data_IF_587510242192
#
_entry.id   IF_587510242192
#
_cell.length_a   1.000
_cell.length_b   1.000
_cell.length_c   1.000
_cell.angle_alpha   90.00
_cell.angle_beta   90.00
_cell.angle_gamma   90.00
#
_symmetry.space_group_name_H-M   'P 1'
#
loop_
_entity.id
_entity.type
_entity.pdbx_description
1 polymer ?
#
# COMPACT_ATOMS: atom_id res chain seq x y z
N UNK A 1 2.98 -9.83 -4.79
CA UNK A 1 3.01 -9.01 -3.81
C UNK A 1 4.19 -9.28 -2.69
N UNK A 2 4.11 -10.37 -2.35
CA UNK A 2 5.35 -10.52 -1.43
C UNK A 2 6.84 -10.08 -1.21
N UNK A 3 7.14 -10.19 -2.71
CA UNK A 3 8.44 -9.88 -2.99
C UNK A 3 8.73 -8.38 -2.65
N UNK A 4 7.45 -7.33 -3.25
CA UNK A 4 8.13 -6.47 -2.76
C UNK A 4 7.61 -5.34 -1.50
N UNK A 5 6.96 -6.25 -0.66
CA UNK A 5 6.91 -6.36 0.65
C UNK A 5 8.21 -6.61 1.78
N UNK A 6 8.89 -7.84 1.16
CA UNK A 6 9.61 -7.96 1.28
C UNK A 6 11.28 -6.62 1.38
N UNK A 7 10.96 -6.37 0.21
CA UNK A 7 11.82 -5.44 -0.28
C UNK A 7 11.75 -3.68 0.51
N UNK A 8 10.71 -3.91 0.82
CA UNK A 8 10.05 -2.39 1.77
C UNK A 8 10.35 -2.77 2.88
N UNK A 9 10.04 -4.26 3.59
CA UNK A 9 10.84 -4.15 5.06
C UNK A 9 12.55 -4.02 5.15
N UNK A 10 13.06 -4.63 3.98
CA UNK A 10 14.35 -4.69 3.94
C UNK A 10 15.12 -3.22 4.17
N UNK A 11 14.50 -2.06 3.33
CA UNK A 11 14.71 -0.86 3.37
C UNK A 11 14.57 -0.09 4.45
N UNK A 12 13.27 -0.36 4.92
CA UNK A 12 12.84 0.22 6.60
C UNK A 12 13.84 -0.21 7.54
N UNK A 13 14.40 -1.74 7.31
CA UNK A 13 15.47 -2.07 8.48
C UNK A 13 16.90 -1.37 8.36
N UNK A 14 17.21 -1.43 6.92
CA UNK A 14 18.37 -0.99 6.62
C UNK A 14 18.99 0.31 6.78
N UNK A 15 17.72 1.48 6.86
CA UNK A 15 17.46 2.75 7.02
C UNK A 15 17.73 3.32 8.56
N UNK A 16 17.04 2.85 9.14
CA UNK A 16 17.01 2.73 10.87
C UNK A 16 17.76 2.19 11.31
N UNK A 17 18.71 1.22 11.56
CA UNK A 17 19.06 0.51 12.16
C UNK A 17 20.34 0.33 11.47
N UNK A 18 21.23 0.80 10.81
CA UNK A 18 22.35 0.03 10.40
C UNK A 18 23.14 1.45 10.07
N UNK A 19 24.76 0.68 10.07
CA UNK A 19 25.90 1.98 9.29
C UNK A 19 25.87 2.69 8.21
N UNK A 20 26.53 3.66 7.43
CA UNK A 20 26.70 4.48 6.47
C UNK A 20 26.50 3.41 5.32
N UNK A 21 27.83 2.39 5.25
CA UNK A 21 27.70 1.46 4.36
C UNK A 21 26.28 0.94 4.13
N UNK A 22 25.74 0.28 5.12
CA UNK A 22 24.24 -0.06 4.70
C UNK A 22 22.50 0.94 4.65
N UNK A 23 23.55 2.44 4.60
CA UNK A 23 22.36 3.78 4.40
C UNK A 23 22.31 3.79 2.61
N UNK A 24 23.48 3.40 2.46
CA UNK A 24 23.91 3.61 0.61
C UNK A 24 23.42 2.36 -0.21
N UNK A 25 23.30 1.51 0.71
CA UNK A 25 22.22 -0.32 0.09
C UNK A 25 20.88 0.26 0.10
N UNK A 26 20.21 0.93 1.34
CA UNK A 26 19.13 1.01 0.97
C UNK A 26 18.62 1.96 -0.23
N UNK A 27 19.52 3.31 -0.16
CA UNK A 27 19.09 3.81 -1.13
C UNK A 27 18.98 3.59 -2.44
N UNK A 28 20.09 2.41 -3.07
CA UNK A 28 19.68 1.72 -4.26
C UNK A 28 18.59 0.88 -4.44
N UNK A 29 18.05 0.05 -3.00
CA UNK A 29 17.00 -0.44 -2.63
C UNK A 29 15.45 0.34 -3.10
N UNK A 30 15.52 1.18 -2.56
CA UNK A 30 14.86 2.17 -2.87
C UNK A 30 13.90 2.80 -4.10
N UNK A 31 15.35 3.05 -4.44
CA UNK A 31 15.25 3.47 -6.30
C UNK A 31 14.43 1.83 -6.57
N UNK A 32 14.97 1.36 -6.75
CA UNK A 32 14.33 -0.41 -7.41
C UNK A 32 13.28 -0.30 -7.17
N UNK A 33 12.64 -0.35 -5.73
CA UNK A 33 11.50 -0.31 -5.43
C UNK A 33 10.56 0.59 -6.04
N UNK A 34 10.48 1.87 -6.23
CA UNK A 34 10.21 3.07 -6.89
C UNK A 34 10.07 2.50 -8.62
N UNK A 35 10.91 1.86 -8.92
CA UNK A 35 11.06 1.79 -10.50
C UNK A 35 10.43 0.16 -10.64
N UNK A 36 9.98 -0.58 -9.42
CA UNK A 36 8.80 -1.40 -9.89
C UNK A 36 7.52 -1.20 -9.33
N UNK A 37 7.35 -0.60 -8.81
CA UNK A 37 5.83 -0.01 -8.58
C UNK A 37 5.25 0.73 -9.65
N UNK A 38 6.28 1.85 -9.93
CA UNK A 38 5.75 2.30 -11.66
C UNK A 38 5.90 1.39 -12.67
N UNK A 39 6.70 0.40 -12.81
CA UNK A 39 6.40 -0.88 -13.91
C UNK A 39 5.13 -1.47 -13.88
N UNK A 40 5.07 -1.77 -12.34
CA UNK A 40 3.57 -2.90 -12.30
C UNK A 40 2.34 -2.08 -11.89
N UNK A 41 2.54 -0.53 -12.33
CA UNK A 41 1.50 0.06 -12.28
C UNK A 41 0.54 0.19 -10.46
N UNK A 42 1.40 0.28 -9.68
CA UNK A 42 0.84 -0.28 -8.42
C UNK A 42 0.49 1.04 -8.13
N UNK A 43 0.76 2.21 -8.57
CA UNK A 43 0.37 3.93 -8.19
C UNK A 43 -0.87 4.10 -8.33
N UNK A 44 -1.42 3.19 -9.34
CA UNK A 44 -2.55 3.57 -10.40
C UNK A 44 -3.71 2.48 -10.09
N UNK A 45 -4.63 2.68 -9.87
CA UNK A 45 -5.60 1.44 -9.60
C UNK A 45 -6.50 1.66 -10.76
N UNK A 46 -6.24 0.05 -11.37
CA UNK A 46 -7.21 -0.74 -12.84
C UNK A 46 -8.29 -1.04 -11.69
N UNK A 47 -9.10 -0.22 -11.24
CA UNK A 47 -10.78 -0.38 -10.42
C UNK A 47 -11.40 -1.36 -11.71
N UNK A 48 -11.01 -2.95 -11.44
CA UNK A 48 -12.09 -3.88 -12.51
C UNK A 48 -13.43 -4.28 -10.97
N UNK A 49 -14.23 -3.05 -11.56
CA UNK A 49 -15.40 -4.02 -10.77
C UNK A 49 -15.49 -5.38 -10.74
N UNK A 50 -15.87 -5.84 -9.85
CA UNK A 50 -16.16 -7.38 -9.64
C UNK A 50 -16.36 -8.12 -10.48
N UNK A 51 -15.71 -8.93 -10.88
CA UNK A 51 -16.41 -10.16 -12.12
C UNK A 51 -17.34 -11.12 -11.28
N UNK A 52 -18.82 -10.61 -11.55
CA UNK A 52 -19.55 -11.33 -10.95
C UNK A 52 -20.34 -11.75 -9.60
N UNK A 53 -21.45 -11.34 -9.52
CA UNK A 53 -22.61 -11.96 -7.99
C UNK A 53 -22.80 -12.76 -7.93
N UNK A 54 -21.87 -13.82 -8.08
CA UNK A 54 -21.93 -15.44 -7.58
C UNK A 54 -20.56 -15.55 -6.93
N UNK A 55 -19.45 -14.92 -7.01
CA UNK A 55 -18.61 -15.19 -6.12
C UNK A 55 -18.70 -15.28 -4.55
N UNK A 56 -18.41 -15.96 -3.94
CA UNK A 56 -18.45 -16.85 -1.81
C UNK A 56 -17.86 -14.79 -1.24
N UNK A 57 -18.49 -14.97 -0.03
CA UNK A 57 -17.55 -13.86 0.58
C UNK A 57 -16.33 -13.85 1.15
N UNK A 58 -16.20 -15.06 1.10
CA UNK A 58 -14.82 -15.60 1.22
C UNK A 58 -13.79 -15.00 0.16
N UNK A 59 -14.18 -15.49 -1.41
CA UNK A 59 -13.34 -14.83 -2.36
C UNK A 59 -13.42 -13.61 -2.47
N UNK A 60 -14.60 -12.69 -2.53
CA UNK A 60 -14.10 -11.34 -2.12
C UNK A 60 -13.57 -10.48 -1.52
N UNK A 61 -13.92 -11.18 -0.11
CA UNK A 61 -12.81 -10.80 0.90
C UNK A 61 -10.99 -10.89 0.66
N UNK A 62 -10.75 -12.00 -0.03
CA UNK A 62 -9.04 -12.43 -0.59
C UNK A 62 -9.33 -11.53 -1.49
N UNK A 63 -9.97 -11.38 -2.28
CA UNK A 63 -9.95 -10.18 -3.60
C UNK A 63 -9.72 -8.78 -3.53
N UNK A 64 -10.79 -8.53 -2.19
CA UNK A 64 -10.19 -7.29 -1.45
C UNK A 64 -8.92 -7.12 -0.76
N UNK A 65 -8.45 -8.20 -0.12
CA UNK A 65 -7.40 -7.69 0.82
C UNK A 65 -6.16 -7.75 0.23
N UNK A 66 -6.43 -8.92 -1.33
CA UNK A 66 -4.82 -8.53 -2.19
C UNK A 66 -4.99 -7.03 -2.63
N UNK A 67 -6.32 -6.35 -2.93
CA UNK A 67 -6.06 -4.98 -3.42
C UNK A 67 -6.08 -4.07 -2.44
N UNK A 68 -6.61 -3.89 -1.42
CA UNK A 68 -6.22 -3.31 0.02
C UNK A 68 -4.43 -3.28 0.40
N UNK A 69 -3.90 -4.65 0.26
CA UNK A 69 -2.31 -4.73 0.28
C UNK A 69 -1.95 -3.96 -0.77
N UNK A 70 -2.21 -4.01 -2.01
CA UNK A 70 -1.44 -3.01 -3.30
C UNK A 70 -1.53 -1.43 -2.67
N UNK A 71 -2.99 -1.45 -2.05
CA UNK A 71 -2.91 0.30 -1.61
C UNK A 71 -2.21 0.85 -0.79
N UNK A 72 -1.72 -0.21 0.60
CA UNK A 72 -0.93 -0.27 1.54
C UNK A 72 0.84 0.18 1.17
N UNK A 73 1.18 -0.96 0.28
CA UNK A 73 2.02 -0.69 -0.12
C UNK A 73 2.65 0.13 -0.76
N UNK A 74 1.91 1.00 -1.52
CA UNK A 74 2.19 1.70 -2.70
C UNK A 74 1.92 3.36 -1.86
N UNK A 75 1.49 3.39 -0.55
CA UNK A 75 1.18 4.42 0.65
C UNK A 75 2.67 4.87 1.12
N UNK A 76 3.22 3.37 1.63
CA UNK A 76 4.32 2.96 2.54
C UNK A 76 5.50 3.26 1.14
N UNK A 77 5.55 2.83 0.38
CA UNK A 77 7.12 3.66 -0.51
C UNK A 77 6.69 4.74 -0.84
N UNK A 78 5.63 6.22 -1.12
CA UNK A 78 5.77 7.20 -1.30
C UNK A 78 5.75 8.11 -0.21
N UNK A 79 5.12 7.29 1.27
CA UNK A 79 6.01 8.11 2.67
C UNK A 79 7.24 7.44 2.79
N UNK A 80 8.21 6.55 2.48
CA UNK A 80 9.43 6.17 2.31
C UNK A 80 10.20 7.70 1.59
N UNK A 81 9.56 7.57 0.50
CA UNK A 81 10.37 8.70 -0.58
C UNK A 81 9.91 10.01 -0.17
N UNK A 82 8.98 10.86 0.46
CA UNK A 82 8.87 11.68 1.08
C UNK A 82 10.25 12.15 2.25
N UNK A 83 9.94 10.96 3.54
CA UNK A 83 11.00 10.96 4.29
C UNK A 83 12.46 10.77 3.72
N UNK A 84 12.83 10.19 3.30
CA UNK A 84 14.17 10.41 2.44
C UNK A 84 14.22 11.60 1.57
N UNK A 85 13.79 12.31 1.17
CA UNK A 85 13.76 13.45 0.73
C UNK A 85 13.77 14.21 2.33
N UNK A 86 13.18 14.27 2.86
CA UNK A 86 12.89 15.25 4.21
C UNK A 86 14.77 15.03 4.61
N UNK A 87 14.56 13.38 5.12
CA UNK A 87 16.10 13.69 6.46
C UNK A 87 17.24 13.52 5.57
N UNK A 88 17.26 13.02 4.20
CA UNK A 88 18.54 12.50 3.58
C UNK A 88 18.17 13.89 2.41
N UNK A 89 17.79 15.24 2.31
CA UNK A 89 17.97 15.56 1.64
C UNK A 89 18.32 15.16 0.25
N UNK A 90 17.38 14.17 -0.36
CA UNK A 90 17.50 13.55 -1.60
C UNK A 90 16.48 13.88 -2.31
N UNK A 91 16.62 13.92 -3.98
CA UNK A 91 15.35 14.41 -4.73
C UNK A 91 14.30 12.92 -4.46
N UNK A 92 12.93 13.89 -4.04
CA UNK A 92 11.86 12.68 -4.11
C UNK A 92 11.53 12.28 -5.57
N UNK A 93 11.75 10.79 -5.68
CA UNK A 93 11.75 9.79 -6.74
C UNK A 93 9.96 10.00 -7.48
N UNK A 94 8.70 9.76 -5.84
CA UNK A 94 7.59 9.91 -6.36
C UNK A 94 7.13 11.64 -5.97
N UNK A 95 6.02 11.73 -6.86
CA UNK A 95 4.95 12.87 -6.56
C UNK A 95 3.52 12.21 -6.25
N UNK A 96 3.10 13.34 -5.56
CA UNK A 96 1.42 12.95 -4.97
C UNK A 96 0.61 13.09 -6.38
N UNK A 97 0.63 14.03 -7.26
CA UNK A 97 -0.20 13.15 -8.47
C UNK A 97 -0.03 12.24 -9.51
N UNK A 98 1.09 11.27 -8.86
CA UNK A 98 0.98 9.79 -9.03
C UNK A 98 0.49 9.03 -8.39
N UNK A 99 -0.02 9.15 -7.19
CA UNK A 99 -0.81 8.49 -6.57
C UNK A 99 -2.20 8.57 -7.14
N UNK A 100 -2.71 7.79 -7.63
CA UNK A 100 -4.19 7.32 -8.12
C UNK A 100 -4.61 6.31 -7.73
N UNK A 101 -4.84 6.03 -6.55
CA UNK A 101 -5.03 5.68 -5.45
C UNK A 101 -6.45 6.17 -4.70
N UNK A 102 -7.60 4.93 -3.89
CA UNK A 102 -8.31 5.72 -3.04
C UNK A 102 -7.10 5.55 -1.74
N UNK A 103 -8.06 6.37 -0.65
CA UNK A 103 -6.81 6.21 0.74
C UNK A 103 -7.16 4.72 1.07
N UNK A 104 -6.07 4.07 1.94
CA UNK A 104 -5.90 2.83 2.53
C UNK A 104 -7.25 2.97 3.84
N UNK A 105 -8.17 1.78 3.47
CA UNK A 105 -9.37 1.56 4.57
C UNK A 105 -8.55 1.34 6.06
N UNK A 106 -9.99 2.07 6.82
CA UNK A 106 -9.68 1.95 8.27
C UNK A 106 -9.43 0.67 8.55
N UNK A 107 -8.27 0.66 9.50
CA UNK A 107 -7.52 -0.19 10.50
C UNK A 107 -9.14 -1.67 10.69
N UNK A 108 -10.05 -1.19 11.30
CA UNK A 108 -10.78 -2.32 11.55
C UNK A 108 -11.17 -3.01 10.75
N UNK A 109 -11.13 -2.64 9.34
CA UNK A 109 -11.97 -3.52 8.02
C UNK A 109 -10.49 -4.00 7.43
N UNK A 110 -9.59 -3.50 7.52
CA UNK A 110 -7.69 -4.34 7.59
C UNK A 110 -7.28 -5.58 8.46
N UNK A 111 -8.13 -5.46 9.51
CA UNK A 111 -7.33 -6.77 10.72
C UNK A 111 -8.86 -7.38 11.19
N UNK A 112 -9.71 -7.37 10.43
CA UNK A 112 -11.32 -8.08 10.16
C UNK A 112 -10.07 -9.91 9.95
N UNK A 113 -10.54 -10.83 10.70
CA UNK A 113 -9.68 -12.34 11.22
C UNK A 113 -10.94 -13.13 10.21
N UNK A 114 -12.29 -12.63 9.68
CA UNK A 114 -12.77 -13.37 8.40
C UNK A 114 -13.69 -12.74 7.91
N UNK A 115 -13.62 -13.23 6.94
CA UNK A 115 -14.88 -12.52 5.92
C UNK A 115 -16.37 -12.12 6.45
N UNK A 116 -17.03 -12.57 7.09
CA UNK A 116 -17.62 -12.24 7.92
C UNK A 116 -17.59 -10.99 8.78
N UNK A 117 -16.51 -11.14 9.69
CA UNK A 117 -16.30 -10.00 10.13
C UNK A 117 -15.65 -8.85 9.16
N UNK A 118 -14.94 -9.05 8.30
CA UNK A 118 -14.95 -7.80 7.01
C UNK A 118 -16.01 -7.56 6.37
N UNK A 119 -17.12 -8.19 6.12
CA UNK A 119 -18.58 -7.65 5.44
C UNK A 119 -19.14 -6.84 6.60
N UNK A 120 -19.05 -6.99 7.59
CA UNK A 120 -20.09 -6.31 8.75
C UNK A 120 -19.37 -5.08 9.11
N UNK A 121 -17.65 -5.07 9.36
CA UNK A 121 -16.92 -3.88 9.56
C UNK A 121 -17.24 -3.07 8.03
N UNK A 122 -16.63 -3.62 6.69
CA UNK A 122 -16.83 -2.58 5.71
C UNK A 122 -18.23 -2.35 5.58
N UNK A 123 -19.40 -2.65 5.91
CA UNK A 123 -21.00 -2.17 6.15
C UNK A 123 -21.08 -0.86 6.65
N UNK A 124 -20.11 -1.41 8.22
CA UNK A 124 -20.57 0.24 8.79
C UNK A 124 -19.60 1.05 8.51
N UNK A 125 -18.24 0.89 7.82
CA UNK A 125 -17.50 1.78 7.08
C UNK A 125 -18.32 2.79 5.82
N UNK A 126 -19.21 2.17 5.19
CA UNK A 126 -19.51 2.95 4.22
C UNK A 126 -20.99 3.59 4.62
N UNK A 127 -21.16 3.30 5.85
CA UNK A 127 -22.58 4.01 6.47
C UNK A 127 -21.77 5.30 7.53
N UNK A 128 -20.64 5.38 7.82
CA UNK A 128 -20.26 6.67 8.65
C UNK A 128 -19.54 7.54 7.67
N UNK A 129 -19.17 6.95 6.10
CA UNK A 129 -19.12 8.21 5.13
C UNK A 129 -19.92 8.70 4.33
N UNK A 130 -21.08 7.56 4.32
CA UNK A 130 -22.50 8.67 3.71
C UNK A 130 -23.28 9.06 4.52
N UNK A 131 -22.97 8.99 6.07
CA UNK A 131 -23.82 10.49 7.02
C UNK A 131 -22.68 11.77 6.88
N UNK A 132 -21.51 11.51 6.55
CA UNK A 132 -20.34 12.76 6.68
C UNK A 132 -20.44 13.44 5.59
N UNK A 133 -21.44 13.50 4.83
CA UNK A 133 -21.64 14.53 3.60
C UNK A 133 -23.12 14.94 3.64
#
# INVERSE_FOLDING_TARGET
MWFLQSLVLIEHICTYTMARQQHEMAEIVHSMIVTLARRNNLLTESFRPESGSRQSLEMKWKDWAQRESIIRIAYTIFSNDVQYSVFFSHHALLSVGMMKLPLPSPSAVWEARTAAEWGDTAATDKEVNEISL
#
